data_IF_456832173373
#
_entry.id   IF_456832173373
#
_cell.length_a   1.000
_cell.length_b   1.000
_cell.length_c   1.000
_cell.angle_alpha   90.00
_cell.angle_beta   90.00
_cell.angle_gamma   90.00
#
_symmetry.space_group_name_H-M   'P 1'
#
loop_
_entity.id
_entity.type
_entity.pdbx_description
1 polymer ?
#
# COMPACT_ATOMS: atom_id res chain seq x y z
N UNK A 1 -6.63 -17.80 -18.76
CA UNK A 1 -5.40 -17.26 -18.86
C UNK A 1 -6.05 -15.62 -18.55
N UNK A 2 -6.73 -15.50 -18.67
CA UNK A 2 -7.66 -13.38 -18.48
C UNK A 2 -7.84 -12.87 -17.30
N UNK A 3 -7.40 -13.65 -16.23
CA UNK A 3 -7.25 -12.42 -14.77
C UNK A 3 -5.87 -11.75 -14.69
N UNK A 4 -4.94 -12.42 -14.92
CA UNK A 4 -3.38 -12.02 -14.80
C UNK A 4 -3.13 -10.50 -14.85
N UNK A 5 -3.81 -9.81 -16.44
CA UNK A 5 -3.21 -8.70 -17.11
C UNK A 5 -4.30 -7.92 -15.82
N UNK A 6 -5.76 -8.10 -15.99
CA UNK A 6 -6.72 -7.24 -15.03
C UNK A 6 -5.93 -7.02 -13.28
N UNK A 7 -5.19 -7.87 -12.61
CA UNK A 7 -4.99 -7.92 -11.44
C UNK A 7 -3.63 -7.57 -11.46
N UNK A 8 -3.07 -7.29 -12.01
CA UNK A 8 -1.41 -6.53 -12.63
C UNK A 8 -1.94 -5.01 -12.48
N UNK A 9 -2.61 -4.60 -13.71
CA UNK A 9 -3.25 -3.42 -13.98
C UNK A 9 -3.43 -2.88 -12.49
N UNK A 10 -4.71 -3.64 -11.65
CA UNK A 10 -5.41 -3.23 -10.61
C UNK A 10 -4.16 -2.95 -9.56
N UNK A 11 -3.58 -3.75 -9.12
CA UNK A 11 -2.35 -3.47 -8.52
C UNK A 11 -1.38 -2.53 -8.57
N UNK A 12 -1.00 -2.16 -9.90
CA UNK A 12 -0.22 -0.99 -10.06
C UNK A 12 -1.46 -0.02 -9.71
N UNK A 13 -2.65 0.57 -10.51
CA UNK A 13 -3.60 1.77 -10.23
C UNK A 13 -3.69 2.12 -8.00
N UNK A 14 -3.30 1.11 -7.56
CA UNK A 14 -3.81 0.84 -6.09
C UNK A 14 -2.45 1.58 -5.62
N UNK A 15 -1.40 1.18 -5.80
CA UNK A 15 -0.35 1.46 -5.74
C UNK A 15 -0.19 2.37 -5.72
N UNK A 16 0.23 3.18 -7.21
CA UNK A 16 0.20 4.41 -7.54
C UNK A 16 -0.86 5.23 -7.27
N UNK A 17 -1.51 4.77 -7.03
CA UNK A 17 -2.67 6.03 -5.91
C UNK A 17 -2.89 6.15 -4.76
N UNK A 18 -2.27 5.23 -4.02
CA UNK A 18 -1.68 5.32 -2.74
C UNK A 18 -0.17 6.31 -2.41
N UNK A 19 0.85 5.68 -3.58
CA UNK A 19 1.61 6.78 -3.21
C UNK A 19 1.76 8.42 -3.52
N UNK A 20 0.64 8.63 -4.92
CA UNK A 20 0.52 9.86 -4.77
C UNK A 20 -0.41 10.56 -4.06
N UNK A 21 -1.16 9.77 -3.59
CA UNK A 21 -2.46 10.40 -2.25
C UNK A 21 -1.85 10.67 -0.83
N UNK A 22 -0.94 9.51 -0.50
CA UNK A 22 0.16 10.05 1.16
C UNK A 22 1.20 10.92 0.60
N UNK A 23 1.88 11.63 -0.67
CA UNK A 23 2.76 12.49 -0.90
C UNK A 23 1.62 14.00 -0.68
N UNK A 24 0.35 14.14 -1.81
CA UNK A 24 -0.45 15.06 -1.81
C UNK A 24 -1.44 15.31 -0.68
N UNK A 25 -1.26 14.53 0.81
CA UNK A 25 -2.09 14.56 1.90
C UNK A 25 -1.35 14.96 2.94
N UNK A 26 0.20 14.69 2.68
CA UNK A 26 1.13 14.93 4.12
C UNK A 26 1.65 16.38 3.54
N UNK A 27 2.33 16.03 2.39
CA UNK A 27 2.72 17.33 1.82
C UNK A 27 2.03 19.07 1.94
N UNK A 28 1.17 19.08 3.03
CA UNK A 28 0.47 20.18 3.84
C UNK A 28 0.53 20.65 4.71
N UNK A 29 0.17 21.99 5.12
CA UNK A 29 0.46 22.65 6.12
C UNK A 29 -0.29 22.08 7.46
N UNK A 30 -1.47 20.98 7.12
CA UNK A 30 -1.74 20.48 8.67
C UNK A 30 -0.79 19.02 8.87
N UNK A 31 0.14 18.74 7.86
CA UNK A 31 1.25 18.03 8.33
C UNK A 31 2.69 18.45 8.01
N UNK A 32 3.06 17.82 7.70
CA UNK A 32 4.82 17.91 7.41
C UNK A 32 5.20 19.72 7.40
N UNK A 33 4.41 20.28 6.70
CA UNK A 33 4.86 21.76 6.72
C UNK A 33 3.55 23.03 7.77
N UNK A 34 3.35 21.57 8.83
CA UNK A 34 2.72 22.39 9.85
C UNK A 34 4.04 23.23 10.82
N UNK A 35 4.08 24.32 11.48
CA UNK A 35 4.75 25.32 11.90
C UNK A 35 4.69 24.24 13.43
N UNK A 36 3.76 24.02 14.22
CA UNK A 36 3.27 23.85 15.19
C UNK A 36 4.39 21.90 15.88
N UNK A 37 4.52 21.79 14.57
CA UNK A 37 5.46 20.38 14.79
C UNK A 37 6.59 20.63 14.51
N UNK A 38 7.35 19.60 15.51
CA UNK A 38 8.82 20.10 16.10
C UNK A 38 9.45 19.37 15.28
N UNK A 39 11.12 19.42 14.89
CA UNK A 39 11.55 19.17 13.70
C UNK A 39 11.46 17.34 13.11
N UNK A 40 11.71 17.14 14.53
CA UNK A 40 11.83 15.58 14.63
C UNK A 40 10.07 14.89 14.27
N UNK A 41 8.95 15.35 14.72
CA UNK A 41 8.01 14.95 14.06
C UNK A 41 8.04 15.25 12.63
N UNK A 42 8.06 16.24 11.89
CA UNK A 42 8.41 16.78 10.33
C UNK A 42 9.55 14.91 10.05
N UNK A 43 10.49 15.46 10.16
CA UNK A 43 11.42 14.08 9.87
C UNK A 43 10.88 12.45 10.29
N UNK A 44 10.12 12.16 10.90
CA UNK A 44 9.13 11.42 11.03
C UNK A 44 8.07 11.21 9.86
N UNK A 45 7.45 12.36 9.70
CA UNK A 45 6.43 12.45 8.48
C UNK A 45 7.15 12.26 6.89
N UNK A 46 8.74 12.35 6.67
CA UNK A 46 9.72 12.81 5.45
C UNK A 46 9.55 11.28 5.57
N UNK A 47 9.90 10.50 6.36
CA UNK A 47 10.49 8.97 6.61
C UNK A 47 8.94 7.97 6.37
N UNK A 48 7.95 8.09 6.68
CA UNK A 48 6.66 7.52 6.34
C UNK A 48 6.16 8.05 4.65
N UNK A 49 6.31 8.87 4.56
CA UNK A 49 6.03 9.05 3.00
C UNK A 49 6.69 8.34 2.13
N UNK A 50 8.27 8.69 2.13
CA UNK A 50 9.15 7.81 1.73
C UNK A 50 9.20 5.97 1.85
N UNK A 51 8.70 5.57 2.53
CA UNK A 51 8.52 4.40 3.09
C UNK A 51 7.31 4.05 1.96
N UNK A 52 6.53 4.67 2.15
CA UNK A 52 5.06 4.26 1.64
C UNK A 52 5.02 4.57 0.01
N UNK A 53 5.87 5.51 -0.04
CA UNK A 53 6.37 5.46 -1.94
C UNK A 53 7.20 4.09 -2.00
N UNK A 54 8.04 4.23 -1.58
CA UNK A 54 9.27 3.14 -1.90
C UNK A 54 8.61 1.60 -1.99
N UNK A 55 7.38 1.14 -0.88
CA UNK A 55 6.69 -0.12 -0.68
C UNK A 55 5.77 -0.24 -2.10
N UNK A 56 5.26 0.98 -2.23
CA UNK A 56 4.48 1.24 -3.59
C UNK A 56 4.64 0.50 -4.82
N UNK A 57 6.24 0.82 -4.96
CA UNK A 57 7.00 1.01 -6.34
C UNK A 57 7.33 -0.87 -6.43
N UNK A 58 7.56 -0.91 -4.89
CA UNK A 58 8.52 -2.45 -4.68
C UNK A 58 6.82 -3.80 -5.48
N UNK A 59 6.33 -3.53 -4.51
CA UNK A 59 4.72 -3.61 -4.83
C UNK A 59 4.49 -3.86 -6.60
N UNK A 60 4.45 -2.86 -7.38
CA UNK A 60 4.76 -2.36 -8.72
C UNK A 60 5.83 -3.51 -9.39
N UNK A 61 6.80 -3.56 -9.13
CA UNK A 61 8.42 -3.98 -9.60
C UNK A 61 8.01 -5.36 -9.35
N UNK A 62 7.41 -6.12 -8.02
CA UNK A 62 7.22 -7.24 -8.26
C UNK A 62 6.34 -7.92 -8.96
N UNK A 63 4.99 -7.49 -9.18
CA UNK A 63 3.39 -7.45 -9.63
C UNK A 63 4.01 -7.60 -11.46
N UNK A 64 4.86 -6.78 -11.99
CA UNK A 64 5.55 -7.26 -13.63
C UNK A 64 6.22 -7.89 -13.76
N UNK A 65 6.87 -8.29 -12.72
CA UNK A 65 8.33 -8.96 -12.69
C UNK A 65 8.31 -10.55 -12.54
N UNK A 66 8.80 -10.73 -10.92
CA UNK A 66 8.82 -12.01 -10.39
C UNK A 66 7.16 -12.61 -10.35
N UNK A 67 6.15 -12.13 -9.95
CA UNK A 67 4.70 -12.48 -9.83
C UNK A 67 4.28 -12.75 -11.57
N UNK A 68 4.59 -11.93 -12.09
CA UNK A 68 4.05 -11.98 -13.51
C UNK A 68 4.55 -13.47 -14.43
N UNK A 69 5.88 -13.80 -13.76
CA UNK A 69 6.93 -14.48 -14.32
C UNK A 69 5.87 -15.89 -13.21
N UNK A 70 5.12 -16.04 -12.83
CA UNK A 70 4.67 -17.29 -11.76
C UNK A 70 5.53 -18.02 -10.68
N UNK A 71 6.11 -16.53 -10.18
CA UNK A 71 7.14 -17.00 -9.14
C UNK A 71 6.10 -17.34 -7.44
N UNK A 72 6.07 -18.39 -7.10
CA UNK A 72 5.03 -18.21 -5.68
C UNK A 72 5.84 -17.41 -4.40
N UNK A 73 7.06 -17.20 -4.53
CA UNK A 73 7.71 -16.61 -3.11
C UNK A 73 7.34 -15.22 -3.53
N UNK A 74 7.37 -14.70 -4.46
CA UNK A 74 7.31 -12.98 -4.74
C UNK A 74 5.61 -12.71 -4.57
N UNK A 75 4.82 -13.51 -4.98
CA UNK A 75 3.27 -13.04 -4.75
C UNK A 75 3.52 -13.15 -3.04
N UNK A 76 3.72 -13.97 -2.46
CA UNK A 76 4.16 -14.23 -1.24
C UNK A 76 4.57 -12.68 -0.06
N UNK A 77 5.16 -12.56 -0.84
CA UNK A 77 6.37 -10.76 -0.36
C UNK A 77 5.69 -10.04 -0.66
N UNK A 78 4.99 -10.08 -2.38
CA UNK A 78 3.43 -8.95 -2.64
C UNK A 78 2.55 -8.64 -1.66
N UNK A 79 2.12 -9.86 -1.03
CA UNK A 79 1.11 -9.89 -0.51
C UNK A 79 1.44 -9.30 1.38
N UNK A 80 2.53 -9.71 1.36
CA UNK A 80 2.58 -8.83 2.72
C UNK A 80 3.23 -7.72 3.15
N UNK A 81 4.09 -7.40 1.51
CA UNK A 81 4.07 -5.75 1.30
C UNK A 81 2.95 -5.09 1.76
N UNK A 82 1.89 -5.25 0.54
CA UNK A 82 0.54 -4.39 0.54
C UNK A 82 -0.44 -5.03 1.23
N UNK A 83 -0.58 -6.31 1.96
CA UNK A 83 -1.23 -6.39 2.97
C UNK A 83 -0.98 -5.38 4.35
N UNK A 84 0.80 -5.92 4.55
CA UNK A 84 1.47 -5.37 5.94
C UNK A 84 1.12 -3.73 6.01
N UNK A 85 1.19 -2.94 4.96
CA UNK A 85 1.31 -1.37 4.85
C UNK A 85 -0.14 -1.10 4.75
N UNK A 86 -1.08 -2.04 4.26
CA UNK A 86 -2.70 -1.27 4.98
C UNK A 86 -3.44 -1.93 5.90
N UNK A 87 -2.58 -2.62 6.97
CA UNK A 87 -3.07 -3.34 8.22
C UNK A 87 -2.88 -2.19 8.91
N UNK A 88 -1.72 -1.41 8.97
CA UNK A 88 -1.40 0.02 9.65
C UNK A 88 -1.89 0.73 9.82
N UNK A 89 -3.06 0.94 8.61
CA UNK A 89 -4.00 2.00 8.79
C UNK A 89 -5.30 1.48 9.87
N UNK A 90 -5.35 0.20 10.46
CA UNK A 90 -6.52 -0.33 10.78
C UNK A 90 -5.60 -0.76 12.25
N UNK A 91 -4.51 -0.71 12.21
CA UNK A 91 -3.55 -0.76 13.59
C UNK A 91 -3.37 -0.12 14.62
N UNK A 92 -2.77 1.17 13.79
CA UNK A 92 -2.20 2.53 14.49
C UNK A 92 -3.18 3.68 15.13
N UNK A 93 -4.13 3.70 14.70
CA UNK A 93 -5.62 4.58 15.49
C UNK A 93 -5.53 3.21 16.27
N UNK A 94 -6.16 2.24 16.71
CA UNK A 94 -5.63 1.40 18.02
C UNK A 94 -4.65 1.43 19.34
N UNK A 95 -3.71 1.37 18.32
CA UNK A 95 -2.61 1.52 19.63
C UNK A 95 -2.09 2.86 20.11
N UNK A 96 -2.20 3.72 18.88
CA UNK A 96 -2.72 5.74 19.30
C UNK A 96 -3.66 6.00 19.28
N UNK A 97 -4.11 5.99 20.53
CA UNK A 97 -5.87 6.76 20.74
C UNK A 97 -6.02 7.99 20.25
N UNK A 98 -6.86 8.44 19.75
CA UNK A 98 -6.99 9.68 19.25
C UNK A 98 -6.78 10.20 17.74
N UNK A 99 -6.19 8.84 17.37
CA UNK A 99 -5.80 9.53 15.79
C UNK A 99 -6.45 8.68 14.87
N UNK A 100 -7.18 7.79 15.02
CA UNK A 100 -8.05 7.17 14.15
C UNK A 100 -9.17 8.17 13.39
N UNK A 101 -9.60 8.81 12.53
CA UNK A 101 -10.56 8.79 12.04
C UNK A 101 -10.97 8.33 10.64
N UNK A 102 -12.62 8.29 10.53
CA UNK A 102 -13.60 7.96 9.57
C UNK A 102 -12.95 8.50 8.25
N UNK A 103 -11.87 9.68 7.76
CA UNK A 103 -11.75 9.49 6.64
C UNK A 103 -10.33 8.62 6.26
N UNK A 104 -9.63 8.08 7.14
CA UNK A 104 -8.37 7.44 7.46
C UNK A 104 -8.93 5.70 7.16
N UNK A 105 -10.11 5.41 8.07
CA UNK A 105 -10.81 4.42 8.14
C UNK A 105 -11.34 3.88 6.49
N UNK A 106 -11.83 4.56 5.90
CA UNK A 106 -12.71 4.91 4.64
C UNK A 106 -11.61 4.64 3.69
N UNK A 107 -10.38 5.39 3.36
CA UNK A 107 -9.23 5.32 2.69
C UNK A 107 -8.86 3.97 2.37
N UNK A 108 -8.48 3.23 3.84
CA UNK A 108 -8.07 2.60 3.56
C UNK A 108 -9.12 1.01 3.38
N UNK A 109 -10.68 1.18 3.60
CA UNK A 109 -11.20 0.48 3.31
C UNK A 109 -11.66 0.22 2.14
N UNK A 110 -11.56 1.12 1.36
CA UNK A 110 -11.70 1.27 -0.61
C UNK A 110 -10.72 0.50 -0.99
N UNK A 111 -9.19 1.15 -0.35
CA UNK A 111 -8.25 0.08 -0.88
C UNK A 111 -8.19 -1.21 -0.94
N UNK A 112 -8.62 -1.76 0.45
CA UNK A 112 -8.04 -3.28 0.78
C UNK A 112 -9.08 -3.90 -0.34
N UNK A 113 -10.41 -3.61 -0.51
CA UNK A 113 -11.07 -4.64 -1.37
C UNK A 113 -10.84 -4.95 -2.60
N UNK A 114 -10.26 -3.72 -3.41
CA UNK A 114 -9.80 -4.30 -4.83
C UNK A 114 -8.54 -4.47 -4.61
N UNK A 115 -7.54 -4.23 -3.88
CA UNK A 115 -6.05 -4.86 -3.23
C UNK A 115 -6.45 -6.58 -3.65
N UNK A 116 -7.20 -6.87 -2.18
CA UNK A 116 -7.92 -8.36 -2.27
C UNK A 116 -7.89 -9.31 -3.96
N UNK A 117 -8.78 -8.41 -4.29
CA UNK A 117 -9.15 -8.57 -6.16
C UNK A 117 -8.31 -8.75 -6.56
N UNK A 118 -7.29 -8.23 -6.92
CA UNK A 118 -5.81 -7.39 -7.26
C UNK A 118 -4.53 -9.26 -7.23
N UNK A 119 -4.89 -9.32 -5.80
CA UNK A 119 -3.96 -10.25 -5.20
C UNK A 119 -4.28 -11.70 -5.73
N UNK A 120 -5.67 -11.88 -5.77
CA UNK A 120 -6.50 -12.92 -6.23
C UNK A 120 -5.92 -13.06 -7.19
N UNK A 121 -6.36 -12.28 -8.25
CA UNK A 121 -6.37 -12.44 -9.49
C UNK A 121 -5.02 -13.26 -10.40
N UNK A 122 -3.75 -12.23 -9.63
CA UNK A 122 -2.65 -12.70 -10.09
C UNK A 122 -1.79 -13.79 -8.99
N UNK A 123 -2.63 -14.73 -8.19
CA UNK A 123 -2.40 -15.71 -7.36
C UNK A 123 -1.87 -16.60 -8.35
N UNK A 124 -0.42 -17.53 -7.99
CA UNK A 124 -0.02 -18.64 -8.72
C UNK A 124 -0.67 -19.74 -8.22
N UNK A 125 -1.20 -19.96 -9.84
CA UNK A 125 -2.06 -21.44 -10.30
C UNK A 125 -1.06 -22.85 -9.59
N UNK A 126 -1.92 -23.34 -8.84
CA UNK A 126 -1.16 -24.94 -7.84
C UNK A 126 -1.15 -25.49 -9.86
N UNK A 127 -0.07 -25.89 -10.07
CA UNK A 127 0.27 -27.13 -10.97
C UNK A 127 -0.03 -28.04 -10.41
N UNK A 128 -1.46 -29.08 -10.68
CA UNK A 128 -1.43 -30.22 -10.02
C UNK A 128 -0.24 -31.28 -10.09
N UNK A 129 -0.20 -31.69 -8.69
CA UNK A 129 0.41 -32.74 -9.23
C UNK A 129 0.18 -34.16 -9.81
#
# INVERSE_FOLDING_TARGET
>A
MTGKPAGLVLLTAISAFAAVSGVVYDFTPTHIFNPAWPPHAQFHGYLSIARTVLIMLAVIVLAWGPVRAGLPYAWGVLVLLLLGWLAIWFVAPVVVSGTGDLPAYLFAAVLTAPALVGIWLVRPRRTGA
#
